data_IF_791677051644
#
_entry.id   IF_791677051644
#
_cell.length_a   1.000
_cell.length_b   1.000
_cell.length_c   1.000
_cell.angle_alpha   90.00
_cell.angle_beta   90.00
_cell.angle_gamma   90.00
#
_symmetry.space_group_name_H-M   'P 1'
#
loop_
_entity.id
_entity.type
_entity.pdbx_description
1 polymer ?
#
# COMPACT_ATOMS: atom_id res chain seq x y z
N UNK A 1 30.50 -75.44 -38.86
CA UNK A 1 29.54 -75.27 -38.78
C UNK A 1 29.12 -73.88 -37.53
N UNK A 2 28.87 -73.02 -37.65
CA UNK A 2 29.32 -72.02 -37.07
C UNK A 2 27.62 -71.19 -37.02
N UNK A 3 26.75 -71.12 -35.95
CA UNK A 3 25.90 -69.99 -35.50
C UNK A 3 26.19 -68.71 -35.03
N UNK A 4 25.07 -67.58 -35.70
CA UNK A 4 25.29 -66.30 -35.54
C UNK A 4 24.34 -66.17 -34.41
N UNK A 5 25.37 -65.75 -32.88
CA UNK A 5 25.07 -65.10 -32.05
C UNK A 5 25.03 -63.71 -31.93
N UNK A 6 24.32 -63.17 -33.02
CA UNK A 6 24.51 -61.16 -32.60
C UNK A 6 23.41 -60.98 -33.32
N UNK A 7 22.05 -60.66 -32.55
CA UNK A 7 20.60 -60.08 -33.16
C UNK A 7 19.81 -59.35 -31.94
N UNK A 8 20.24 -59.74 -30.95
CA UNK A 8 19.25 -59.47 -29.43
C UNK A 8 19.26 -58.15 -28.50
N UNK A 9 20.61 -57.03 -29.05
CA UNK A 9 21.03 -56.46 -28.31
C UNK A 9 20.62 -55.06 -28.42
N UNK A 10 20.03 -55.01 -29.84
CA UNK A 10 19.32 -53.40 -30.12
C UNK A 10 18.24 -53.30 -29.88
N UNK A 11 17.08 -53.68 -29.72
CA UNK A 11 15.75 -53.42 -29.52
C UNK A 11 15.34 -53.27 -27.95
N UNK A 12 16.39 -53.55 -27.18
CA UNK A 12 16.02 -52.80 -25.17
C UNK A 12 16.27 -51.58 -24.90
N UNK A 13 16.96 -51.16 -25.72
CA UNK A 13 18.03 -49.68 -25.75
C UNK A 13 16.58 -48.52 -26.57
N UNK A 14 16.40 -48.49 -27.41
CA UNK A 14 15.18 -47.92 -28.05
C UNK A 14 14.08 -48.19 -27.31
N UNK A 15 13.35 -49.01 -26.43
CA UNK A 15 12.32 -48.54 -25.53
C UNK A 15 12.43 -48.33 -24.48
N UNK A 16 13.19 -48.44 -23.65
CA UNK A 16 13.89 -47.78 -22.86
C UNK A 16 13.73 -45.96 -22.84
N UNK A 17 14.54 -45.55 -24.11
CA UNK A 17 14.51 -44.49 -24.40
C UNK A 17 12.61 -43.83 -24.99
N UNK A 18 12.37 -44.49 -25.01
CA UNK A 18 10.59 -43.79 -25.80
C UNK A 18 10.19 -43.69 -24.04
N UNK A 19 10.02 -44.94 -23.42
CA UNK A 19 9.25 -45.48 -21.82
C UNK A 19 10.25 -43.70 -21.00
N UNK A 20 11.04 -43.35 -21.11
CA UNK A 20 11.73 -42.67 -20.68
C UNK A 20 11.38 -41.06 -21.10
N UNK A 21 11.04 -40.53 -22.37
CA UNK A 21 10.54 -39.89 -23.32
C UNK A 21 8.86 -39.44 -22.59
N UNK A 22 8.41 -40.45 -22.70
CA UNK A 22 7.09 -40.56 -22.13
C UNK A 22 6.66 -40.30 -21.01
N UNK A 23 7.16 -40.69 -19.93
CA UNK A 23 7.73 -40.25 -18.37
C UNK A 23 7.80 -38.76 -17.98
N UNK A 24 8.54 -38.28 -19.10
CA UNK A 24 9.00 -36.43 -18.80
C UNK A 24 7.90 -35.80 -19.67
N UNK A 25 7.40 -36.05 -20.61
CA UNK A 25 6.12 -35.31 -21.28
C UNK A 25 4.74 -35.41 -20.75
N UNK A 26 4.66 -36.62 -19.01
CA UNK A 26 3.55 -36.68 -18.85
C UNK A 26 3.52 -36.05 -17.15
N UNK A 27 5.07 -35.19 -16.60
CA UNK A 27 5.07 -33.86 -15.84
C UNK A 27 5.19 -32.65 -16.18
N UNK A 28 5.06 -32.20 -17.30
CA UNK A 28 4.66 -31.11 -18.01
C UNK A 28 3.44 -30.47 -17.91
N UNK A 29 2.33 -31.32 -17.70
CA UNK A 29 1.13 -31.06 -18.18
C UNK A 29 0.18 -30.57 -16.18
N UNK A 30 0.45 -30.92 -15.44
CA UNK A 30 0.34 -31.07 -14.03
C UNK A 30 0.09 -29.75 -13.78
N UNK A 31 0.67 -29.00 -14.02
CA UNK A 31 0.73 -27.34 -13.91
C UNK A 31 -0.37 -26.42 -13.93
N UNK A 32 -1.22 -26.84 -15.47
CA UNK A 32 -2.28 -25.91 -16.36
C UNK A 32 -3.20 -26.60 -16.34
N UNK A 33 -3.86 -27.24 -14.91
CA UNK A 33 -5.15 -27.83 -15.18
C UNK A 33 -6.13 -27.09 -14.93
N UNK A 34 -7.15 -26.53 -15.32
CA UNK A 34 -8.08 -25.52 -15.44
C UNK A 34 -9.11 -25.72 -14.65
N UNK A 35 -9.63 -25.30 -13.19
CA UNK A 35 -10.14 -25.46 -12.32
C UNK A 35 -11.75 -24.68 -12.26
N UNK A 36 -11.21 -23.71 -12.50
CA UNK A 36 -12.57 -23.09 -13.28
C UNK A 36 -12.37 -21.70 -13.80
N UNK A 37 -13.82 -21.69 -14.82
CA UNK A 37 -14.03 -20.85 -15.98
C UNK A 37 -14.76 -19.99 -15.26
N UNK A 38 -14.72 -18.33 -15.22
CA UNK A 38 -15.51 -17.13 -15.12
C UNK A 38 -15.42 -16.19 -16.59
N UNK A 39 -16.69 -16.25 -16.78
CA UNK A 39 -17.20 -16.13 -18.23
C UNK A 39 -15.76 -16.69 -19.49
N UNK A 40 -15.12 -17.28 -19.45
CA UNK A 40 -13.98 -18.07 -20.23
C UNK A 40 -12.98 -17.86 -19.70
N UNK A 41 -12.59 -16.67 -18.72
CA UNK A 41 -11.41 -16.87 -17.84
C UNK A 41 -10.58 -17.73 -17.23
N UNK A 42 -9.93 -18.58 -17.20
CA UNK A 42 -9.47 -19.63 -16.73
C UNK A 42 -8.84 -19.05 -15.26
N UNK A 43 -9.17 -20.32 -14.42
CA UNK A 43 -8.46 -20.18 -12.57
C UNK A 43 -7.76 -21.31 -12.97
N UNK A 44 -6.33 -21.63 -12.71
CA UNK A 44 -5.62 -22.44 -12.57
C UNK A 44 -5.19 -23.42 -11.41
N UNK A 45 -4.83 -24.37 -11.31
CA UNK A 45 -4.01 -25.19 -10.38
C UNK A 45 -3.20 -24.32 -9.28
N UNK A 46 -1.99 -23.66 -10.53
CA UNK A 46 -0.89 -22.88 -10.39
C UNK A 46 -1.68 -21.44 -9.26
N UNK A 47 -3.03 -21.08 -10.05
CA UNK A 47 -3.34 -20.14 -9.55
C UNK A 47 -4.00 -20.14 -8.12
N UNK A 48 -4.57 -20.76 -8.07
CA UNK A 48 -4.93 -21.28 -6.39
C UNK A 48 -4.16 -21.78 -5.82
N UNK A 49 -2.89 -22.52 -5.76
CA UNK A 49 -1.71 -22.36 -5.25
C UNK A 49 -0.71 -21.38 -4.70
N UNK A 50 -0.36 -20.79 -5.44
CA UNK A 50 0.05 -19.32 -5.19
C UNK A 50 -0.78 -17.99 -4.47
N UNK A 51 -2.33 -17.98 -5.22
CA UNK A 51 -3.01 -17.29 -4.09
C UNK A 51 -3.08 -17.65 -2.80
N UNK A 52 -3.62 -18.58 -2.45
CA UNK A 52 -3.30 -19.83 -0.96
C UNK A 52 -2.12 -19.36 -0.04
N UNK A 53 -0.55 -19.31 -0.86
CA UNK A 53 0.64 -18.48 -0.39
C UNK A 53 0.47 -17.41 0.00
N UNK A 54 -0.27 -16.31 -0.75
CA UNK A 54 -0.16 -14.85 -0.77
C UNK A 54 -1.11 -14.47 0.24
N UNK A 55 -2.16 -15.52 0.47
CA UNK A 55 -3.72 -15.32 1.96
C UNK A 55 -2.66 -15.68 2.94
N UNK A 56 -1.97 -16.81 2.88
CA UNK A 56 -1.29 -17.27 3.81
C UNK A 56 -0.02 -16.11 4.77
N UNK A 57 0.54 -15.66 3.94
CA UNK A 57 1.66 -14.46 4.24
C UNK A 57 0.83 -13.26 4.71
N UNK A 58 -0.14 -12.50 4.17
CA UNK A 58 -0.19 -11.88 4.41
C UNK A 58 -1.77 -11.65 5.91
N UNK A 59 -2.36 -12.76 6.39
CA UNK A 59 -2.94 -13.01 7.49
C UNK A 59 -2.74 -14.02 8.30
N UNK A 60 -1.48 -14.29 8.09
CA UNK A 60 -0.92 -15.55 9.29
C UNK A 60 -1.94 -16.73 9.60
N UNK A 61 -2.92 -16.67 8.52
CA UNK A 61 -3.81 -18.10 8.48
C UNK A 61 -4.09 -18.84 7.45
N UNK A 62 -4.14 -20.12 7.42
CA UNK A 62 -4.24 -21.28 6.14
C UNK A 62 -5.54 -21.35 5.82
N UNK A 63 -5.82 -20.54 4.20
CA UNK A 63 -7.00 -20.23 3.35
C UNK A 63 -7.48 -21.65 3.35
N UNK A 64 -9.01 -21.98 2.78
CA UNK A 64 -9.70 -22.82 2.34
C UNK A 64 -9.42 -22.75 0.89
N UNK A 65 -9.50 -23.94 0.11
CA UNK A 65 -9.42 -23.63 -0.88
C UNK A 65 -10.64 -23.11 -1.57
N UNK A 66 -11.58 -23.13 -1.00
CA UNK A 66 -12.82 -22.31 -1.54
C UNK A 66 -12.97 -21.20 -1.58
N UNK A 67 -12.22 -20.45 -0.34
CA UNK A 67 -12.13 -18.85 -0.02
C UNK A 67 -11.17 -18.38 -1.15
N UNK A 68 -9.95 -19.31 -1.12
CA UNK A 68 -8.95 -18.98 -2.13
C UNK A 68 -9.64 -19.03 -3.44
N UNK A 69 -10.58 -19.68 -4.31
CA UNK A 69 -11.13 -19.49 -5.75
C UNK A 69 -12.39 -18.51 -6.03
N UNK A 70 -13.01 -18.63 -4.44
CA UNK A 70 -14.13 -17.22 -4.31
C UNK A 70 -13.14 -15.83 -4.60
N UNK A 71 -11.90 -15.68 -3.55
CA UNK A 71 -11.31 -14.54 -4.10
C UNK A 71 -10.43 -14.22 -5.70
N UNK A 72 -10.20 -15.57 -6.15
CA UNK A 72 -9.76 -15.41 -7.45
C UNK A 72 -10.93 -15.42 -8.74
N UNK A 73 -11.83 -16.00 -7.99
CA UNK A 73 -13.64 -14.79 -9.08
C UNK A 73 -13.40 -13.87 -8.86
N UNK A 74 -13.58 -13.34 -7.76
CA UNK A 74 -13.56 -12.16 -7.33
C UNK A 74 -12.80 -11.08 -8.16
N UNK A 75 -11.57 -11.38 -8.18
CA UNK A 75 -10.52 -10.39 -9.02
C UNK A 75 -10.31 -10.68 -11.06
N UNK A 76 -11.36 -11.62 -11.29
CA UNK A 76 -11.53 -11.98 -12.45
C UNK A 76 -12.44 -11.13 -13.15
N UNK A 77 -13.80 -11.06 -12.12
CA UNK A 77 -14.81 -9.82 -12.13
C UNK A 77 -14.30 -8.94 -11.87
N UNK A 78 -13.79 -8.34 -11.21
CA UNK A 78 -13.01 -7.20 -11.34
C UNK A 78 -12.45 -6.56 -12.69
N UNK A 79 -11.41 -7.31 -13.28
CA UNK A 79 -11.13 -6.96 -14.16
C UNK A 79 -11.86 -6.97 -15.75
N UNK A 80 -12.38 -7.85 -15.77
CA UNK A 80 -13.45 -7.74 -16.65
C UNK A 80 -14.80 -6.41 -16.71
N UNK A 81 -15.60 -6.40 -15.38
CA UNK A 81 -15.54 -5.07 -15.20
C UNK A 81 -15.16 -3.91 -15.37
N UNK A 82 -13.66 -3.48 -15.19
CA UNK A 82 -12.69 -2.91 -15.51
C UNK A 82 -12.37 -2.70 -17.12
N UNK A 83 -12.36 -3.92 -17.48
CA UNK A 83 -12.22 -3.83 -19.45
C UNK A 83 -13.43 -3.19 -20.03
N UNK A 84 -14.80 -3.53 -19.36
CA UNK A 84 -16.05 -2.72 -19.36
C UNK A 84 -16.03 -1.52 -19.76
N UNK A 85 -15.60 -0.69 -18.66
CA UNK A 85 -15.39 0.71 -18.25
C UNK A 85 -14.22 1.32 -18.87
N UNK A 86 -13.56 0.83 -19.55
CA UNK A 86 -12.12 1.28 -20.11
C UNK A 86 -11.29 1.79 -19.03
N UNK A 87 -11.38 1.09 -17.72
CA UNK A 87 -10.30 1.27 -16.80
C UNK A 87 -9.58 -0.21 -17.44
N UNK A 88 -8.11 0.32 -17.28
CA UNK A 88 -7.07 -0.53 -17.35
C UNK A 88 -5.86 0.08 -16.77
N UNK A 89 -5.60 -0.31 -15.47
CA UNK A 89 -4.11 0.34 -14.85
C UNK A 89 -2.86 0.14 -15.72
N UNK A 90 -1.71 0.70 -15.86
CA UNK A 90 -0.91 0.79 -16.46
C UNK A 90 0.00 -0.35 -15.69
N UNK A 91 1.23 -0.63 -16.07
CA UNK A 91 1.96 -1.83 -15.31
C UNK A 91 2.82 -0.46 -14.10
N UNK A 92 2.80 0.69 -15.07
CA UNK A 92 3.61 1.74 -13.76
C UNK A 92 2.81 1.68 -12.41
N UNK A 93 1.60 1.90 -13.13
CA UNK A 93 0.44 2.00 -11.27
C UNK A 93 0.60 1.14 -10.73
N UNK A 94 0.81 -0.07 -11.17
CA UNK A 94 0.78 -1.87 -10.47
C UNK A 94 2.25 -1.65 -10.23
N UNK A 95 3.17 -1.30 -10.56
CA UNK A 95 4.49 -1.34 -9.73
C UNK A 95 4.85 -0.52 -8.95
N UNK A 96 4.17 0.50 -8.92
CA UNK A 96 4.38 1.47 -7.60
C UNK A 96 3.56 1.48 -6.67
N UNK A 97 2.59 0.88 -7.08
CA UNK A 97 1.55 -0.01 -6.06
C UNK A 97 2.36 -1.14 -4.97
N UNK A 98 3.33 -1.94 -5.58
CA UNK A 98 3.63 -3.07 -5.40
C UNK A 98 4.94 -1.97 -4.49
N UNK A 99 5.88 -1.30 -5.19
CA UNK A 99 7.05 -0.68 -4.44
C UNK A 99 6.53 0.24 -3.63
N UNK A 100 4.79 0.77 -2.68
CA UNK A 100 4.53 0.97 -1.74
C UNK A 100 4.61 -0.25 -0.42
N UNK A 101 4.02 -1.16 -1.06
CA UNK A 101 3.80 -2.49 0.08
C UNK A 101 5.66 -2.54 0.14
N UNK A 102 6.32 -2.89 -0.58
CA UNK A 102 7.74 -2.97 -0.27
C UNK A 102 8.59 -2.48 0.89
N UNK A 103 8.14 -1.02 0.52
CA UNK A 103 8.55 0.49 1.06
C UNK A 103 8.09 0.22 2.68
N UNK A 104 6.62 -0.64 3.14
CA UNK A 104 6.11 -1.16 4.14
C UNK A 104 6.55 -1.79 5.25
N UNK A 105 7.11 -2.59 4.11
CA UNK A 105 8.18 -3.48 4.65
C UNK A 105 9.67 -3.20 4.80
N UNK A 106 9.94 -2.44 4.63
CA UNK A 106 11.53 -1.73 4.64
C UNK A 106 12.25 -2.28 3.56
N UNK A 107 11.61 -2.66 2.35
CA UNK A 107 12.98 -3.20 1.58
C UNK A 107 12.63 -2.29 0.46
N UNK A 108 13.83 -2.85 -0.63
CA UNK A 108 14.12 -2.49 -2.02
C UNK A 108 12.54 -3.37 -2.85
N UNK A 109 12.11 -3.23 -4.15
CA UNK A 109 11.04 -3.74 -4.99
C UNK A 109 11.77 -4.74 -5.06
N UNK A 110 12.93 -4.72 -5.12
CA UNK A 110 13.96 -6.14 -5.87
C UNK A 110 14.03 -7.14 -4.82
N UNK A 111 14.98 -6.57 -3.57
CA UNK A 111 14.81 -7.27 -2.73
C UNK A 111 13.19 -7.93 -1.97
N UNK A 112 12.09 -7.23 -1.87
CA UNK A 112 10.89 -7.70 -1.82
C UNK A 112 10.56 -8.66 -2.16
N UNK A 113 10.81 -8.97 -4.05
CA UNK A 113 10.11 -9.73 -5.07
C UNK A 113 11.22 -10.84 -4.73
N UNK A 114 12.58 -10.94 -4.54
CA UNK A 114 13.01 -11.96 -4.03
C UNK A 114 12.67 -12.85 -2.68
N UNK A 115 12.74 -11.99 -2.14
CA UNK A 115 11.56 -12.59 -0.61
C UNK A 115 10.66 -12.98 -0.65
N UNK A 116 9.91 -12.87 -1.67
CA UNK A 116 8.83 -13.78 -2.11
C UNK A 116 8.98 -14.89 -2.65
N UNK A 117 9.79 -15.11 -3.94
CA UNK A 117 10.74 -15.72 -4.87
C UNK A 117 10.61 -16.97 -3.22
N UNK A 118 11.79 -16.90 -2.69
CA UNK A 118 12.34 -17.80 -1.86
C UNK A 118 10.99 -17.81 -0.74
N UNK A 119 9.77 -17.25 -0.43
CA UNK A 119 8.64 -18.16 -0.06
C UNK A 119 8.08 -18.75 -0.62
N UNK A 120 8.44 -18.72 -1.95
CA UNK A 120 7.61 -19.87 -2.89
C UNK A 120 6.46 -19.10 -3.65
N UNK A 121 6.39 -17.44 -3.50
CA UNK A 121 5.35 -16.97 -4.24
C UNK A 121 5.76 -16.55 -5.20
N UNK A 122 5.70 -16.40 -6.43
CA UNK A 122 6.25 -15.55 -7.44
C UNK A 122 5.01 -14.37 -7.18
N UNK A 123 6.18 -12.97 -7.42
CA UNK A 123 5.76 -11.62 -7.52
C UNK A 123 4.53 -11.49 -8.58
N UNK A 124 4.39 -11.78 -9.84
CA UNK A 124 3.38 -11.91 -10.60
C UNK A 124 2.05 -12.16 -9.71
N UNK A 125 1.84 -12.91 -8.70
CA UNK A 125 0.68 -13.63 -7.75
C UNK A 125 -0.09 -11.74 -7.15
N UNK A 126 1.07 -11.22 -6.54
CA UNK A 126 0.88 -10.05 -5.98
C UNK A 126 0.47 -8.95 -6.57
N UNK A 127 1.15 -8.59 -7.70
CA UNK A 127 1.09 -7.48 -8.93
C UNK A 127 -0.31 -7.75 -9.78
N UNK A 128 -0.75 -9.20 -9.97
CA UNK A 128 -2.17 -9.30 -10.27
C UNK A 128 -3.44 -9.22 -9.64
N UNK A 129 -2.91 -9.83 -8.57
CA UNK A 129 -4.01 -9.10 -7.24
C UNK A 129 -3.94 -7.17 -6.86
N UNK A 130 -2.96 -6.78 -6.94
CA UNK A 130 -2.69 -5.35 -6.78
C UNK A 130 -3.74 -4.62 -7.93
N UNK A 131 -3.48 -5.03 -9.19
CA UNK A 131 -4.15 -4.94 -10.50
C UNK A 131 -5.77 -4.88 -10.60
N UNK A 132 -6.34 -5.80 -10.21
CA UNK A 132 -7.49 -5.85 -9.58
C UNK A 132 -7.96 -5.10 -8.76
N UNK A 133 -7.32 -4.63 -7.54
CA UNK A 133 -7.47 -3.40 -6.40
C UNK A 133 -7.98 -2.59 -7.40
N UNK A 134 -6.50 -1.85 -7.81
CA UNK A 134 -6.68 -0.68 -8.44
C UNK A 134 -7.94 -0.55 -9.30
N UNK A 135 -8.32 -1.66 -10.06
CA UNK A 135 -9.80 -1.24 -11.13
C UNK A 135 -10.56 -1.09 -10.31
N UNK A 136 -10.52 -1.86 -9.03
CA UNK A 136 -11.94 -2.12 -8.69
C UNK A 136 -12.30 -0.29 -8.05
N UNK A 137 -11.19 -0.33 -7.48
CA UNK A 137 -10.87 0.94 -6.51
C UNK A 137 -11.62 2.08 -7.41
N UNK A 138 -10.89 2.32 -8.79
CA UNK A 138 -11.77 3.18 -9.56
C UNK A 138 -13.32 3.31 -10.24
N UNK A 139 -13.64 2.06 -10.19
CA UNK A 139 -14.85 1.52 -10.82
C UNK A 139 -16.03 1.51 -9.37
N UNK A 140 -15.59 1.44 -8.30
CA UNK A 140 -16.45 2.08 -6.90
C UNK A 140 -16.69 2.92 -6.90
N UNK A 141 -15.45 4.44 -6.81
CA UNK A 141 -15.65 5.37 -7.15
C UNK A 141 -16.17 5.90 -7.82
N UNK A 142 -15.99 5.80 -9.09
CA UNK A 142 -16.59 6.29 -10.24
C UNK A 142 -17.94 6.08 -10.06
N UNK A 143 -18.74 4.98 -10.13
CA UNK A 143 -19.75 4.46 -10.38
C UNK A 143 -20.85 5.13 -9.38
N UNK A 144 -20.27 4.72 -8.20
CA UNK A 144 -21.30 4.64 -6.53
C UNK A 144 -20.63 6.47 -6.25
N UNK A 145 -19.86 7.17 -6.57
CA UNK A 145 -19.85 8.80 -6.67
C UNK A 145 -20.95 9.50 -5.45
N UNK A 146 -21.53 9.74 -5.60
CA UNK A 146 -22.87 10.19 -4.76
C UNK A 146 -23.01 9.43 -3.70
N UNK A 147 -23.20 8.24 -3.63
CA UNK A 147 -23.11 7.24 -2.51
C UNK A 147 -22.13 7.15 -1.19
N UNK A 148 -20.74 7.72 -1.95
CA UNK A 148 -19.56 7.55 -1.09
C UNK A 148 -19.31 9.24 -0.11
N UNK A 149 -20.27 9.75 -0.98
CA UNK A 149 -20.59 11.28 -0.03
C UNK A 149 -20.85 11.14 1.58
N UNK A 150 -19.88 12.16 2.34
CA UNK A 150 -20.67 11.86 3.58
C UNK A 150 -20.66 13.23 3.84
N UNK A 151 -21.65 13.28 4.07
CA UNK A 151 -22.49 14.81 4.61
C UNK A 151 -22.25 15.28 6.39
N UNK A 152 -21.92 16.55 6.09
CA UNK A 152 -21.99 17.43 7.25
C UNK A 152 -22.50 16.38 8.59
N UNK A 153 -23.94 16.75 8.34
CA UNK A 153 -25.00 16.14 9.19
C UNK A 153 -24.81 14.41 9.76
N UNK A 154 -24.57 13.69 8.43
CA UNK A 154 -23.55 12.02 8.83
C UNK A 154 -22.64 12.40 9.83
N UNK A 155 -21.41 12.96 9.51
CA UNK A 155 -20.31 13.46 10.36
C UNK A 155 -20.92 13.95 12.13
N UNK A 156 -21.86 14.85 12.39
CA UNK A 156 -22.28 16.12 13.20
C UNK A 156 -22.73 14.01 13.96
N UNK A 157 -23.86 13.60 13.59
CA UNK A 157 -24.79 12.58 14.49
C UNK A 157 -23.88 11.66 14.62
N UNK A 158 -22.31 11.90 13.83
CA UNK A 158 -21.56 10.25 14.59
C UNK A 158 -20.71 10.81 15.14
N UNK A 159 -20.08 11.61 15.82
CA UNK A 159 -19.63 12.64 16.43
C UNK A 159 -19.88 12.59 17.68
N UNK A 160 -21.56 12.79 17.73
CA UNK A 160 -22.37 13.36 19.17
C UNK A 160 -22.27 11.73 20.34
N UNK A 161 -22.55 10.73 18.96
CA UNK A 161 -22.18 9.18 19.56
C UNK A 161 -20.86 8.92 19.74
N UNK A 162 -20.10 9.49 19.56
CA UNK A 162 -18.75 9.19 20.02
C UNK A 162 -17.52 9.79 20.86
N UNK A 163 -18.21 10.70 21.03
CA UNK A 163 -17.04 12.21 21.52
C UNK A 163 -17.53 12.55 22.84
N UNK A 164 -17.30 13.36 23.93
CA UNK A 164 -18.17 13.94 24.93
C UNK A 164 -17.57 15.68 24.76
N UNK A 165 -17.83 15.90 23.27
CA UNK A 165 -18.01 17.53 22.62
C UNK A 165 -17.03 18.21 22.78
N UNK A 166 -15.49 17.76 22.88
CA UNK A 166 -14.46 18.40 23.31
C UNK A 166 -13.48 18.43 22.05
N UNK A 167 -13.68 17.82 20.06
CA UNK A 167 -13.06 17.99 19.22
C UNK A 167 -13.06 19.45 18.49
N UNK A 168 -11.82 20.09 19.21
CA UNK A 168 -11.44 21.12 18.92
C UNK A 168 -10.33 20.97 17.61
N UNK A 169 -10.57 21.45 16.73
CA UNK A 169 -9.30 21.82 15.69
C UNK A 169 -8.32 23.04 15.73
N UNK A 170 -7.40 22.89 15.44
CA UNK A 170 -6.53 23.85 15.13
C UNK A 170 -5.66 24.11 13.63
N UNK A 171 -5.79 25.44 13.56
CA UNK A 171 -5.18 26.21 12.33
C UNK A 171 -3.67 26.46 12.85
N UNK A 172 -2.70 25.93 12.43
CA UNK A 172 -1.18 26.72 12.67
C UNK A 172 -0.34 27.24 11.51
N UNK A 173 0.01 28.29 11.98
CA UNK A 173 1.10 28.97 10.85
C UNK A 173 2.75 28.42 11.27
N UNK A 174 2.62 27.16 10.80
CA UNK A 174 4.23 26.71 10.55
C UNK A 174 5.52 27.15 9.44
N UNK A 175 6.63 27.34 10.54
CA UNK A 175 7.50 27.87 9.50
C UNK A 175 8.53 26.77 9.64
N UNK A 176 9.14 25.88 7.92
CA UNK A 176 9.87 24.78 8.26
C UNK A 176 11.37 25.46 8.15
N UNK A 177 12.46 24.50 8.99
CA UNK A 177 13.73 25.07 9.24
C UNK A 177 14.26 24.08 9.04
N UNK A 178 14.99 24.38 8.17
CA UNK A 178 15.87 22.88 7.57
C UNK A 178 17.23 22.86 7.87
N UNK A 179 18.09 22.15 8.74
CA UNK A 179 19.35 21.65 8.60
C UNK A 179 19.97 20.99 7.68
N UNK A 180 20.44 21.57 6.52
CA UNK A 180 20.82 20.53 5.25
C UNK A 180 21.94 19.73 5.81
N UNK A 181 22.00 18.65 5.19
CA UNK A 181 22.78 17.73 5.43
C UNK A 181 23.07 16.91 4.11
N UNK A 182 24.27 17.13 3.51
CA UNK A 182 24.25 16.06 2.37
C UNK A 182 24.07 14.54 2.20
N UNK A 183 23.77 13.87 1.00
CA UNK A 183 23.07 12.92 1.11
C UNK A 183 24.85 11.70 1.25
N UNK A 184 24.16 10.54 1.58
CA UNK A 184 25.16 10.00 1.99
C UNK A 184 26.60 10.26 2.90
N UNK A 185 26.31 11.27 4.06
CA UNK A 185 27.39 11.28 5.16
C UNK A 185 27.25 10.76 6.25
N UNK A 186 28.10 10.56 6.72
CA UNK A 186 28.40 9.84 7.98
C UNK A 186 27.43 10.00 9.23
N UNK A 187 27.32 8.64 10.15
CA UNK A 187 26.47 8.94 11.17
C UNK A 187 27.03 10.13 12.23
N UNK A 188 28.48 9.98 11.94
CA UNK A 188 28.92 11.25 13.18
C UNK A 188 28.33 12.71 12.84
N UNK A 189 28.32 13.21 11.49
CA UNK A 189 27.65 14.36 11.00
C UNK A 189 26.05 14.93 11.22
N UNK A 190 25.40 13.77 10.89
CA UNK A 190 24.20 13.73 11.01
C UNK A 190 24.21 13.99 12.99
N UNK A 191 24.45 13.09 13.52
CA UNK A 191 24.47 13.44 15.04
C UNK A 191 25.32 14.39 15.32
N UNK A 192 26.16 15.42 14.72
CA UNK A 192 26.79 16.96 14.93
C UNK A 192 25.58 17.86 15.01
N UNK A 193 25.07 17.56 13.23
CA UNK A 193 23.93 18.37 13.17
C UNK A 193 22.70 18.55 13.99
N UNK A 194 22.45 17.16 14.59
CA UNK A 194 21.12 17.20 15.41
C UNK A 194 21.70 17.96 16.64
N UNK A 195 22.64 18.15 17.39
CA UNK A 195 23.18 18.98 18.57
C UNK A 195 23.24 20.25 17.73
N UNK A 196 23.57 21.34 16.83
CA UNK A 196 23.20 21.75 15.97
C UNK A 196 21.57 22.56 16.26
N UNK A 197 20.91 21.56 15.81
CA UNK A 197 19.52 21.70 15.96
C UNK A 197 18.97 21.94 17.62
N UNK A 198 19.55 21.27 18.12
CA UNK A 198 18.95 21.17 19.65
C UNK A 198 19.23 22.45 20.26
N UNK A 199 20.36 22.82 19.60
CA UNK A 199 21.08 24.59 19.79
C UNK A 199 19.72 25.49 19.32
N UNK A 200 19.78 25.21 18.46
CA UNK A 200 19.18 26.20 17.64
C UNK A 200 17.79 26.50 18.57
N UNK A 201 16.99 25.28 18.49
CA UNK A 201 15.52 25.07 19.52
C UNK A 201 15.73 26.05 20.17
N UNK A 202 16.43 25.71 21.62
CA UNK A 202 17.35 26.19 22.90
C UNK A 202 16.98 27.87 22.87
N UNK A 203 17.66 28.17 21.92
CA UNK A 203 17.88 29.78 21.38
C UNK A 203 16.58 30.60 20.92
N UNK A 204 15.76 29.85 20.25
CA UNK A 204 14.73 30.17 19.60
C UNK A 204 13.13 30.69 19.98
N UNK A 205 13.24 31.46 20.54
CA UNK A 205 12.33 31.94 21.83
C UNK A 205 10.55 32.84 20.96
N UNK A 206 10.80 33.25 19.64
CA UNK A 206 9.71 33.52 19.04
C UNK A 206 10.25 33.87 17.67
N UNK A 207 9.32 33.90 16.43
CA UNK A 207 9.48 33.62 15.24
C UNK A 207 9.79 35.23 14.64
N UNK A 208 9.69 36.49 15.46
CA UNK A 208 9.76 37.38 14.38
C UNK A 208 11.38 37.61 14.35
N UNK A 209 12.27 37.48 15.67
CA UNK A 209 13.72 37.38 16.17
C UNK A 209 14.26 35.83 15.99
N UNK A 210 13.76 34.97 16.07
CA UNK A 210 14.63 33.71 15.54
C UNK A 210 14.37 33.00 14.17
N UNK A 211 13.35 33.63 13.10
CA UNK A 211 13.97 32.96 12.17
C UNK A 211 14.55 34.16 11.28
N UNK A 212 14.69 34.88 11.74
CA UNK A 212 16.35 35.92 11.29
C UNK A 212 17.26 35.47 11.56
N UNK A 213 17.36 35.18 12.43
CA UNK A 213 18.21 34.60 13.27
C UNK A 213 19.05 33.15 12.67
N UNK A 214 17.85 32.13 12.24
CA UNK A 214 18.06 30.78 12.03
C UNK A 214 18.63 30.99 10.41
N UNK A 215 17.73 31.92 9.62
CA UNK A 215 18.44 32.57 8.29
C UNK A 215 20.00 32.79 8.13
N UNK A 216 20.35 33.04 9.38
CA UNK A 216 22.01 33.69 8.75
C UNK A 216 22.66 32.30 9.59
N UNK A 217 22.16 31.31 10.10
CA UNK A 217 22.89 30.55 10.39
C UNK A 217 23.20 29.52 8.85
N UNK A 218 25.12 28.95 8.82
CA UNK A 218 24.59 28.26 7.76
C UNK A 218 24.65 27.60 7.38
N UNK A 219 24.20 26.82 6.39
CA UNK A 219 24.14 25.75 6.07
C UNK A 219 22.54 24.91 6.45
N UNK A 220 21.64 26.33 7.10
CA UNK A 220 20.15 26.52 7.05
C UNK A 220 18.96 26.98 6.33
N UNK A 221 18.24 26.24 6.02
CA UNK A 221 17.50 26.30 5.26
C UNK A 221 15.82 26.85 5.56
N UNK A 222 15.61 27.71 5.78
CA UNK A 222 14.24 28.72 6.58
C UNK A 222 13.24 28.61 4.68
N UNK A 223 12.31 27.96 5.28
CA UNK A 223 10.90 27.84 3.84
C UNK A 223 10.12 28.61 4.34
N UNK A 224 9.41 28.89 2.99
CA UNK A 224 8.05 29.99 3.11
C UNK A 224 7.42 29.24 4.61
N UNK A 225 6.46 29.94 5.05
CA UNK A 225 5.56 29.57 5.95
C UNK A 225 4.47 28.55 5.58
N UNK A 226 4.00 27.92 5.96
CA UNK A 226 2.80 26.78 5.83
C UNK A 226 1.41 26.89 6.83
N UNK A 227 0.31 27.16 6.47
CA UNK A 227 -0.54 27.46 6.99
C UNK A 227 -0.81 25.34 7.02
N UNK A 228 -1.36 24.92 8.09
CA UNK A 228 -2.05 23.37 8.49
C UNK A 228 -2.89 23.48 9.50
N UNK A 229 -4.16 22.52 9.24
CA UNK A 229 -5.11 22.45 10.28
C UNK A 229 -4.72 21.40 11.01
N UNK A 230 -4.70 21.31 11.84
CA UNK A 230 -4.85 19.76 12.58
C UNK A 230 -5.01 18.33 12.47
N UNK A 231 -6.44 18.77 11.49
CA UNK A 231 -6.92 17.50 10.75
C UNK A 231 -5.83 17.10 9.64
N UNK A 232 -5.24 17.71 9.03
CA UNK A 232 -4.40 17.42 7.95
C UNK A 232 -2.94 16.58 8.66
N UNK A 233 -2.68 16.86 10.26
CA UNK A 233 -1.59 16.22 10.45
C UNK A 233 -1.66 14.72 11.28
N UNK A 234 -0.45 14.57 10.76
CA UNK A 234 -0.29 12.78 11.15
C UNK A 234 -0.42 12.91 13.42
N UNK A 235 -0.85 12.16 13.61
CA UNK A 235 -1.10 11.98 14.96
C UNK A 235 -0.22 11.99 15.81
N UNK A 236 1.28 12.14 15.63
CA UNK A 236 2.58 12.01 16.50
C UNK A 236 2.85 14.05 16.47
N UNK A 237 2.97 13.76 15.28
CA UNK A 237 2.87 15.67 14.97
C UNK A 237 1.98 16.61 15.80
N UNK A 238 0.70 16.09 15.49
CA UNK A 238 -0.83 16.70 15.84
C UNK A 238 -0.33 16.42 17.66
N UNK A 239 0.14 15.54 18.31
CA UNK A 239 0.63 15.71 20.10
C UNK A 239 1.57 16.52 19.54
N UNK A 240 2.55 16.52 19.29
CA UNK A 240 4.07 17.59 19.32
C UNK A 240 3.07 18.77 19.46
N UNK A 241 2.96 19.36 18.17
CA UNK A 241 2.53 20.81 18.15
C UNK A 241 1.21 20.94 19.52
N UNK A 242 0.47 20.35 19.56
CA UNK A 242 -0.55 20.69 20.96
C UNK A 242 0.06 21.13 21.76
N UNK A 243 1.72 20.60 22.42
CA UNK A 243 2.12 20.70 23.45
C UNK A 243 3.33 21.60 23.53
N UNK A 244 3.62 22.21 22.05
CA UNK A 244 4.58 23.22 21.83
C UNK A 244 3.60 24.61 21.97
N UNK A 245 4.68 25.60 23.06
CA UNK A 245 4.37 27.21 22.99
C UNK A 245 4.66 27.69 21.58
N UNK A 246 3.74 28.39 21.13
CA UNK A 246 3.78 29.46 20.17
C UNK A 246 5.25 30.47 20.45
N UNK A 247 5.49 30.48 18.78
CA UNK A 247 6.95 30.88 19.21
C UNK A 247 8.37 30.02 18.97
N UNK A 248 7.73 28.88 19.56
CA UNK A 248 8.76 27.83 19.64
C UNK A 248 8.87 26.74 18.54
N UNK A 249 10.30 26.13 18.53
CA UNK A 249 10.56 24.95 17.67
C UNK A 249 10.07 23.55 17.96
N UNK A 250 9.35 22.95 16.76
CA UNK A 250 9.39 21.06 17.49
C UNK A 250 10.13 20.90 17.28
N UNK A 251 10.92 19.30 18.46
CA UNK A 251 11.87 18.30 18.32
C UNK A 251 12.29 18.31 16.86
N UNK A 252 13.90 18.09 16.36
CA UNK A 252 14.46 17.85 15.45
C UNK A 252 14.03 16.50 14.85
N UNK A 253 13.71 16.40 13.64
CA UNK A 253 13.15 15.55 12.90
C UNK A 253 14.34 15.04 11.90
N UNK A 254 14.79 14.02 11.67
CA UNK A 254 15.79 13.26 10.91
C UNK A 254 15.16 13.40 9.62
N UNK A 255 15.20 13.43 8.63
CA UNK A 255 14.56 13.64 6.89
C UNK A 255 16.09 13.19 6.02
N UNK A 256 15.25 13.02 4.76
CA UNK A 256 16.09 12.72 3.41
C UNK A 256 16.78 14.00 3.23
N UNK A 257 16.73 15.28 3.97
CA UNK A 257 17.52 16.49 3.13
C UNK A 257 18.23 16.97 4.31
N UNK A 258 18.16 16.64 5.47
CA UNK A 258 18.77 16.79 6.80
C UNK A 258 17.94 17.03 8.20
N UNK A 259 18.07 17.79 8.75
CA UNK A 259 17.37 17.78 10.34
C UNK A 259 16.57 18.66 10.03
N UNK A 260 14.68 18.60 10.70
CA UNK A 260 14.03 19.39 9.60
C UNK A 260 13.16 19.97 11.73
N UNK A 261 12.92 20.96 11.35
CA UNK A 261 12.14 21.75 12.19
C UNK A 261 10.99 22.80 12.53
N UNK A 262 9.93 22.49 12.62
CA UNK A 262 8.87 23.43 12.74
C UNK A 262 9.07 24.80 13.24
N UNK A 263 8.98 25.70 13.34
CA UNK A 263 8.66 27.11 14.42
C UNK A 263 6.99 27.27 13.97
N UNK A 264 6.47 26.97 15.30
CA UNK A 264 4.80 27.20 15.60
C UNK A 264 4.58 29.43 15.73
N UNK A 265 4.50 29.45 14.80
CA UNK A 265 4.27 31.28 14.58
C UNK A 265 2.99 31.86 15.27
N UNK A 266 1.78 30.92 14.51
CA UNK A 266 0.45 31.35 14.89
C UNK A 266 0.11 29.90 15.44
N UNK A 267 -0.70 29.69 16.22
CA UNK A 267 -1.99 28.64 16.54
C UNK A 267 -3.35 29.30 16.80
N UNK A 268 -4.72 29.00 16.15
CA UNK A 268 -5.90 29.20 16.06
C UNK A 268 -6.96 28.49 16.48
N UNK A 269 -7.84 28.38 17.33
CA UNK A 269 -9.11 27.34 17.40
C UNK A 269 -9.93 27.29 15.88
N UNK A 270 -9.81 26.41 15.59
CA UNK A 270 -11.18 26.26 14.26
C UNK A 270 -12.39 25.22 14.35
N UNK A 271 -13.60 25.44 14.26
CA UNK A 271 -14.45 24.31 14.27
C UNK A 271 -15.01 23.86 12.82
N UNK A 272 -14.21 24.11 11.75
CA UNK A 272 -14.90 24.26 10.48
C UNK A 272 -14.09 22.74 9.97
N UNK A 273 -12.91 22.29 10.74
CA UNK A 273 -12.53 20.52 10.40
C UNK A 273 -11.60 20.34 11.50
N UNK A 274 -12.22 19.20 12.12
CA UNK A 274 -11.48 18.96 13.46
C UNK A 274 -10.80 17.67 13.10
N UNK A 275 -9.96 17.03 13.71
CA UNK A 275 -9.41 15.59 13.52
C UNK A 275 -10.63 14.74 13.99
N UNK A 276 -10.99 15.02 14.87
CA UNK A 276 -12.55 13.76 14.61
C UNK A 276 -13.36 13.79 13.86
N UNK A 277 -13.96 15.17 13.24
CA UNK A 277 -14.52 15.44 11.89
C UNK A 277 -14.35 14.44 11.03
N UNK A 278 -12.73 14.95 10.76
CA UNK A 278 -11.69 13.65 9.72
C UNK A 278 -12.06 12.33 9.84
N UNK A 279 -11.64 12.18 10.65
CA UNK A 279 -11.83 10.50 11.15
C UNK A 279 -13.34 10.01 11.23
N UNK A 280 -13.84 10.74 11.69
CA UNK A 280 -15.64 9.90 11.08
C UNK A 280 -16.03 9.99 9.42
N UNK A 281 -15.14 11.28 9.23
CA UNK A 281 -15.64 11.32 7.33
C UNK A 281 -14.93 9.88 6.58
N UNK A 282 -13.37 9.56 7.04
CA UNK A 282 -12.97 8.91 6.41
C UNK A 282 -13.41 7.42 7.12
N UNK A 283 -13.72 7.01 8.12
CA UNK A 283 -14.54 5.90 8.37
C UNK A 283 -15.40 5.54 7.67
N UNK A 284 -16.61 6.60 7.79
CA UNK A 284 -17.75 6.26 7.02
C UNK A 284 -17.63 5.80 5.56
N UNK A 285 -16.63 7.10 5.10
CA UNK A 285 -16.18 6.49 3.60
C UNK A 285 -15.61 5.32 3.12
N UNK A 286 -14.84 4.95 4.20
CA UNK A 286 -14.37 3.60 4.16
C UNK A 286 -15.73 2.46 4.05
N UNK A 287 -16.36 2.58 5.32
CA UNK A 287 -17.47 1.78 5.06
C UNK A 287 -18.72 1.85 3.72
N UNK A 288 -19.21 2.71 3.39
CA UNK A 288 -19.91 3.21 2.44
C UNK A 288 -19.27 2.34 1.11
N UNK A 289 -17.05 2.75 1.22
CA UNK A 289 -16.97 2.15 -0.18
C UNK A 289 -16.99 0.44 0.20
N UNK A 290 -16.96 -0.08 1.25
CA UNK A 290 -16.71 -1.29 1.39
C UNK A 290 -18.08 -2.02 0.84
N UNK A 291 -19.29 -1.37 1.32
CA UNK A 291 -20.24 -2.06 1.20
C UNK A 291 -20.99 -1.86 0.10
N UNK A 292 -20.65 -0.81 -0.79
CA UNK A 292 -21.04 -0.51 -2.22
C UNK A 292 -20.12 -1.53 -3.18
N UNK A 293 -18.70 -1.52 -3.08
CA UNK A 293 -18.08 -3.00 -3.66
C UNK A 293 -18.52 -4.07 -3.37
N UNK A 294 -18.66 -4.22 -2.06
CA UNK A 294 -18.99 -5.46 -1.79
C UNK A 294 -20.44 -6.47 -2.40
N UNK A 295 -21.92 -5.57 -2.59
CA UNK A 295 -23.02 -5.45 -3.26
C UNK A 295 -22.67 -5.52 -4.50
N UNK A 296 -22.21 -4.65 -5.01
CA UNK A 296 -21.76 -4.65 -6.89
C UNK A 296 -20.92 -6.35 -7.44
N UNK A 297 -20.05 -6.47 -6.04
CA UNK A 297 -18.89 -7.33 -6.75
C UNK A 297 -20.21 -8.48 -6.35
N UNK A 298 -21.37 -8.36 -5.50
CA UNK A 298 -22.05 -10.00 -5.46
C UNK A 298 -23.16 -9.88 -6.51
N UNK A 299 -23.80 -8.73 -7.21
CA UNK A 299 -24.28 -8.83 -8.26
C UNK A 299 -23.44 -9.32 -9.51
N UNK A 300 -22.56 -8.24 -9.52
CA UNK A 300 -21.49 -8.97 -10.66
C UNK A 300 -21.23 -10.91 -10.91
N UNK A 301 -21.05 -11.05 -9.90
CA UNK A 301 -20.91 -12.69 -8.86
C UNK A 301 -22.22 -13.17 -9.78
N UNK A 302 -23.28 -12.67 -9.26
CA UNK A 302 -24.80 -13.71 -9.67
C UNK A 302 -24.94 -13.37 -11.12
N UNK A 303 -24.56 -12.57 -12.01
CA UNK A 303 -24.44 -12.22 -13.33
C UNK A 303 -23.44 -13.25 -14.08
N UNK A 304 -22.61 -13.61 -13.44
CA UNK A 304 -21.25 -14.22 -13.83
C UNK A 304 -21.73 -15.91 -14.47
N UNK A 305 -20.89 -16.55 -15.68
CA UNK A 305 -21.05 -18.07 -15.93
C UNK A 305 -19.93 -18.49 -15.00
N UNK A 306 -20.23 -19.52 -14.68
CA UNK A 306 -19.19 -19.58 -13.04
C UNK A 306 -19.18 -21.27 -13.46
N UNK A 307 -18.03 -21.78 -14.13
CA UNK A 307 -17.90 -23.46 -14.54
C UNK A 307 -16.76 -24.05 -13.45
N UNK A 308 -17.03 -25.00 -12.74
CA UNK A 308 -16.21 -25.74 -12.30
C UNK A 308 -16.24 -26.99 -13.38
N UNK A 309 -14.65 -27.21 -12.71
CA UNK A 309 -14.07 -28.13 -13.85
C UNK A 309 -13.53 -29.60 -13.03
#
# INVERSE_FOLDING_TARGET
>A
MMFPLLRVLKCGSVCAGIAIAALLIAVLSASAQVVVLVNGDPITNYDIEQRSRLMQISTRKQPTRQEVIDELIGDKLKIQVGKRYGVTPTDTEVDNAFANIARTSRATPEAFAKGLESGGLNPNTLKSKLRADIVWAQIVRGKFASRLQVGEKDIFEALEKKSDGKDVGHEYLLRPIVLVIPRGSAASVVEARRKEADALRQRFQDCGSGVPFARALRDVAVREPIRRNSADLTPQLREILAKIEIGRLTPPEVTNTGIEMFAVCERKETASETPGKRQVRDEMFSERFQAQGASYLKELRAGAMIEYR
#
